data_IF_869912468446
#
_entry.id   IF_869912468446
#
_cell.length_a   1.000
_cell.length_b   1.000
_cell.length_c   1.000
_cell.angle_alpha   90.00
_cell.angle_beta   90.00
_cell.angle_gamma   90.00
#
_symmetry.space_group_name_H-M   'P 1'
#
loop_
_entity.id
_entity.type
_entity.pdbx_description
1 polymer ?
#
# COMPACT_ATOMS: atom_id res chain seq x y z
N UNK A 1 19.12 28.09 2.97
CA UNK A 1 18.29 27.75 2.25
C UNK A 1 16.93 27.06 2.59
N UNK A 2 15.78 27.45 3.27
CA UNK A 2 14.59 26.41 3.28
C UNK A 2 13.72 26.11 2.63
N UNK A 3 14.46 24.91 1.44
CA UNK A 3 13.71 24.79 0.50
C UNK A 3 12.56 23.86 1.26
N UNK A 4 11.42 24.81 0.69
CA UNK A 4 9.69 24.73 0.72
C UNK A 4 10.05 22.92 0.35
N UNK A 5 9.95 21.97 0.31
CA UNK A 5 9.59 20.49 0.27
C UNK A 5 8.13 20.65 0.07
N UNK A 6 7.76 20.42 -1.20
CA UNK A 6 6.34 20.87 -1.57
C UNK A 6 5.66 19.83 -0.80
N UNK A 7 4.90 20.35 0.02
CA UNK A 7 4.36 19.73 1.26
C UNK A 7 2.61 18.88 0.29
N UNK A 8 3.39 17.24 0.83
CA UNK A 8 2.76 16.37 0.82
C UNK A 8 1.48 16.26 -0.48
N UNK A 9 2.39 16.71 -1.11
CA UNK A 9 1.15 16.71 -2.74
C UNK A 9 1.46 16.57 -4.05
N UNK A 10 1.20 14.87 -4.33
CA UNK A 10 1.83 14.59 -5.72
C UNK A 10 1.69 15.79 -6.58
N UNK A 11 2.23 15.69 -7.46
CA UNK A 11 2.22 16.54 -8.82
C UNK A 11 1.82 16.31 -9.67
N UNK A 12 0.77 16.21 -10.51
CA UNK A 12 0.41 15.85 -11.73
C UNK A 12 1.10 15.97 -13.17
N UNK A 13 1.48 15.57 -14.40
CA UNK A 13 2.05 16.21 -15.70
C UNK A 13 1.76 17.33 -15.55
N UNK A 14 0.38 17.53 -15.59
CA UNK A 14 -0.64 18.77 -16.08
C UNK A 14 -0.21 19.83 -15.10
N UNK A 15 -0.09 19.43 -13.59
CA UNK A 15 -0.05 20.57 -13.04
C UNK A 15 1.52 21.43 -12.75
N UNK A 16 2.12 20.30 -13.40
CA UNK A 16 4.05 20.74 -13.27
C UNK A 16 4.22 21.66 -13.88
N UNK A 17 4.68 22.92 -12.71
CA UNK A 17 5.31 24.17 -13.37
C UNK A 17 6.75 24.31 -12.86
N UNK A 18 7.73 24.01 -14.37
CA UNK A 18 9.15 24.04 -13.80
C UNK A 18 9.64 25.08 -12.63
N UNK A 19 9.35 25.85 -12.20
CA UNK A 19 9.87 27.25 -11.36
C UNK A 19 9.36 26.78 -10.09
N UNK A 20 8.62 26.24 -9.58
CA UNK A 20 7.68 25.50 -8.30
C UNK A 20 8.85 24.03 -8.34
N UNK A 21 8.91 23.53 -8.90
CA UNK A 21 8.80 21.83 -9.22
C UNK A 21 10.07 21.02 -9.57
N UNK A 22 11.14 21.66 -10.69
CA UNK A 22 12.17 21.29 -10.64
C UNK A 22 13.31 21.19 -9.55
N UNK A 23 13.80 19.98 -9.52
CA UNK A 23 14.52 19.49 -8.39
C UNK A 23 13.83 19.26 -7.33
N UNK A 24 12.28 19.56 -6.94
CA UNK A 24 11.74 19.65 -5.70
C UNK A 24 10.78 18.26 -5.75
N UNK A 25 10.19 17.35 -7.07
CA UNK A 25 9.68 16.16 -6.75
C UNK A 25 10.48 14.99 -6.04
N UNK A 26 9.89 14.11 -5.36
CA UNK A 26 10.22 12.91 -4.91
C UNK A 26 9.27 11.86 -5.37
N UNK A 27 10.08 10.61 -4.91
CA UNK A 27 9.39 9.17 -5.03
C UNK A 27 7.90 9.35 -4.16
N UNK A 28 6.79 9.09 -4.80
CA UNK A 28 5.49 9.47 -4.33
C UNK A 28 5.85 8.56 -2.76
N UNK A 29 6.26 7.38 -2.71
CA UNK A 29 5.81 6.14 -1.43
C UNK A 29 6.61 7.19 -0.44
N UNK A 30 8.03 7.47 -0.46
CA UNK A 30 8.81 7.75 0.29
C UNK A 30 9.50 8.65 0.81
N UNK A 31 9.27 10.27 -0.64
CA UNK A 31 9.37 11.19 -0.34
C UNK A 31 10.98 11.16 -0.57
N UNK A 32 11.59 10.54 -0.88
CA UNK A 32 13.18 10.59 -0.76
C UNK A 32 13.64 10.52 -2.26
N UNK A 33 13.56 9.25 -2.63
CA UNK A 33 14.35 9.53 -4.30
C UNK A 33 13.59 10.62 -5.25
N UNK A 34 14.68 11.36 -5.74
CA UNK A 34 14.20 12.70 -6.44
C UNK A 34 13.40 12.13 -8.03
N UNK A 35 12.79 12.94 -8.66
CA UNK A 35 11.65 12.11 -9.94
C UNK A 35 11.53 13.76 -10.77
N UNK A 36 12.01 13.85 -11.99
CA UNK A 36 12.10 14.74 -12.74
C UNK A 36 11.03 14.39 -14.30
N UNK A 37 10.15 15.25 -14.68
CA UNK A 37 9.31 15.34 -15.55
C UNK A 37 10.32 14.83 -17.11
N UNK A 38 9.91 13.98 -17.61
CA UNK A 38 10.82 13.24 -19.08
C UNK A 38 9.23 13.82 -20.10
N UNK A 39 9.74 14.72 -21.32
CA UNK A 39 9.06 15.09 -22.18
C UNK A 39 10.46 14.47 -23.25
N UNK A 40 9.46 13.56 -24.41
CA UNK A 40 10.00 13.15 -25.53
C UNK A 40 9.07 13.45 -26.83
N UNK A 41 9.59 13.90 -27.75
CA UNK A 41 8.59 13.81 -29.15
C UNK A 41 8.11 12.54 -29.27
N UNK A 42 6.77 13.14 -29.75
CA UNK A 42 5.85 12.00 -29.82
C UNK A 42 5.30 10.97 -28.90
N UNK A 43 5.47 11.35 -27.55
CA UNK A 43 5.15 10.51 -26.26
C UNK A 43 4.47 10.99 -25.20
N UNK A 44 3.67 10.78 -24.57
CA UNK A 44 3.47 11.42 -23.48
C UNK A 44 4.26 11.52 -22.22
N UNK A 45 4.11 12.50 -21.89
CA UNK A 45 5.18 13.15 -20.57
C UNK A 45 5.03 12.53 -19.29
N UNK A 46 6.18 12.11 -18.60
CA UNK A 46 5.80 10.95 -17.84
C UNK A 46 7.17 11.64 -17.04
N UNK A 47 6.86 11.32 -15.43
CA UNK A 47 8.12 11.29 -14.21
C UNK A 47 8.94 9.87 -14.25
N UNK A 48 9.77 9.94 -14.24
CA UNK A 48 11.19 8.98 -13.95
C UNK A 48 11.85 9.81 -12.68
N UNK A 49 12.34 8.46 -12.19
CA UNK A 49 13.36 8.72 -11.11
C UNK A 49 15.07 9.18 -11.60
N UNK A 50 15.61 9.89 -11.08
CA UNK A 50 16.68 10.34 -11.27
C UNK A 50 17.98 9.19 -10.88
N UNK A 51 18.12 8.53 -11.73
CA UNK A 51 19.67 7.59 -12.15
C UNK A 51 20.57 7.75 -10.53
N UNK A 52 21.01 9.01 -10.86
CA UNK A 52 22.07 9.31 -9.55
C UNK A 52 21.93 9.61 -8.13
N UNK A 53 20.50 9.62 -7.93
CA UNK A 53 19.96 10.18 -6.37
C UNK A 53 18.88 9.37 -6.27
N UNK A 54 19.08 7.97 -7.00
CA UNK A 54 17.94 6.99 -6.83
C UNK A 54 17.82 6.15 -5.58
N UNK A 55 18.40 7.21 -4.56
CA UNK A 55 18.11 6.59 -2.75
C UNK A 55 16.58 6.22 -2.46
N UNK A 56 16.50 5.49 -2.11
CA UNK A 56 15.07 4.91 -1.61
C UNK A 56 15.19 4.70 -0.17
N UNK A 57 14.05 5.43 0.73
CA UNK A 57 13.94 4.85 1.93
C UNK A 57 13.80 2.68 1.95
N UNK A 58 14.29 2.18 3.21
CA UNK A 58 14.21 0.57 3.33
C UNK A 58 12.72 0.10 3.17
N UNK A 59 11.94 1.02 3.64
CA UNK A 59 10.50 0.94 3.48
C UNK A 59 9.66 0.64 2.69
N UNK A 60 10.03 1.75 1.35
CA UNK A 60 9.65 1.58 0.11
C UNK A 60 9.21 0.65 -0.78
N UNK A 61 8.28 0.88 -1.09
CA UNK A 61 7.99 -0.72 -1.97
C UNK A 61 8.24 -1.09 -3.57
N UNK A 62 8.69 0.50 -3.58
CA UNK A 62 9.59 0.70 -5.00
C UNK A 62 10.82 -0.09 -4.72
N UNK A 63 11.58 -0.15 -3.75
CA UNK A 63 13.01 -0.78 -3.85
C UNK A 63 13.11 -2.18 -3.69
N UNK A 64 11.71 -2.96 -3.67
CA UNK A 64 11.26 -4.51 -3.56
C UNK A 64 10.91 -4.73 -5.05
N UNK A 65 11.12 -6.43 -5.00
CA UNK A 65 10.48 -6.91 -6.38
C UNK A 65 9.57 -7.74 -5.92
N UNK A 66 8.57 -7.56 -6.36
CA UNK A 66 7.14 -8.44 -5.86
C UNK A 66 7.36 -9.64 -6.67
N UNK A 67 6.93 -11.05 -5.71
CA UNK A 67 6.32 -12.26 -6.42
C UNK A 67 5.45 -12.17 -7.35
N UNK A 68 5.71 -13.28 -8.46
CA UNK A 68 4.83 -13.16 -9.75
C UNK A 68 3.21 -14.01 -8.87
N UNK A 69 2.47 -12.93 -9.44
CA UNK A 69 0.58 -12.78 -9.22
C UNK A 69 0.46 -14.58 -9.00
N UNK A 70 0.58 -15.17 -9.98
CA UNK A 70 0.49 -16.74 -10.63
C UNK A 70 0.85 -17.03 -9.08
N UNK A 71 2.22 -16.71 -8.33
CA UNK A 71 3.03 -17.73 -7.15
C UNK A 71 2.32 -17.28 -6.34
N UNK A 72 1.60 -16.05 -5.81
CA UNK A 72 0.56 -15.49 -4.74
C UNK A 72 -0.88 -16.43 -5.17
N UNK A 73 -1.18 -16.57 -6.04
CA UNK A 73 -2.58 -17.47 -6.40
C UNK A 73 -2.55 -19.00 -5.98
N UNK A 74 -1.53 -19.30 -6.46
CA UNK A 74 -1.21 -21.03 -6.26
C UNK A 74 -0.95 -21.00 -4.60
N UNK A 75 -0.21 -20.21 -3.80
CA UNK A 75 -0.42 -20.31 -2.32
C UNK A 75 -1.27 -19.74 -1.84
N UNK A 76 -2.11 -19.10 -2.22
CA UNK A 76 -4.01 -19.18 -1.73
C UNK A 76 -4.77 -20.17 -1.85
N UNK A 77 -4.39 -21.14 -2.97
CA UNK A 77 -5.24 -22.23 -3.10
C UNK A 77 -4.90 -23.24 -2.54
N UNK A 78 -3.33 -23.69 -2.21
CA UNK A 78 -2.71 -25.01 -1.21
C UNK A 78 -3.47 -25.09 -0.03
N UNK A 79 -3.58 -26.21 0.06
CA UNK A 79 -4.15 -26.34 1.65
C UNK A 79 -2.98 -27.17 2.81
N UNK A 80 -1.97 -26.74 1.97
CA UNK A 80 -0.57 -26.74 2.80
C UNK A 80 -0.56 -25.54 3.74
N UNK A 81 -0.80 -26.08 5.42
CA UNK A 81 0.08 -25.64 6.18
C UNK A 81 1.53 -24.73 6.32
N UNK A 82 2.22 -25.48 5.05
CA UNK A 82 3.48 -24.43 5.01
C UNK A 82 3.28 -23.42 4.14
N UNK A 83 2.10 -23.38 2.90
CA UNK A 83 2.21 -22.37 2.21
C UNK A 83 1.14 -21.59 2.63
N UNK A 84 0.38 -21.64 3.55
CA UNK A 84 -0.65 -20.68 4.29
C UNK A 84 0.49 -20.01 5.31
N UNK A 85 0.99 -20.28 5.79
CA UNK A 85 2.38 -20.05 6.86
C UNK A 85 2.77 -19.11 5.91
N UNK A 86 3.73 -19.50 5.14
CA UNK A 86 4.12 -18.32 4.16
C UNK A 86 3.50 -17.22 3.55
N UNK A 87 2.15 -17.42 3.19
CA UNK A 87 0.88 -15.99 2.83
C UNK A 87 1.19 -15.04 3.81
N UNK A 88 0.56 -15.74 5.31
CA UNK A 88 0.50 -15.20 6.42
C UNK A 88 2.10 -14.42 6.69
N UNK A 89 3.11 -14.81 6.50
CA UNK A 89 4.46 -14.01 6.82
C UNK A 89 4.55 -13.05 5.79
N UNK A 90 4.56 -13.39 4.27
CA UNK A 90 4.82 -12.22 3.58
C UNK A 90 3.66 -11.11 3.64
N UNK A 91 2.08 -11.28 4.06
CA UNK A 91 0.87 -10.75 4.10
C UNK A 91 1.51 -9.65 5.29
N UNK A 92 1.65 -10.27 6.64
CA UNK A 92 2.18 -9.39 7.81
C UNK A 92 3.33 -7.94 7.46
N UNK A 93 4.17 -9.01 6.89
CA UNK A 93 5.53 -7.94 6.70
C UNK A 93 5.33 -6.82 5.80
N UNK A 94 4.60 -7.07 5.05
CA UNK A 94 4.09 -5.79 3.54
C UNK A 94 3.22 -5.43 4.40
N UNK A 95 1.93 -5.35 5.33
CA UNK A 95 1.00 -4.55 5.97
C UNK A 95 1.63 -3.70 7.56
N UNK A 96 2.92 -4.14 7.78
CA UNK A 96 3.58 -4.05 8.71
C UNK A 96 4.87 -2.70 8.32
N UNK A 97 5.17 -3.62 7.06
CA UNK A 97 6.04 -2.02 5.99
C UNK A 97 5.24 -0.82 5.42
N UNK A 98 4.29 -0.73 5.11
CA UNK A 98 3.45 -0.51 4.76
C UNK A 98 2.87 0.98 5.87
N UNK A 99 2.39 0.45 7.06
CA UNK A 99 2.11 1.48 8.03
C UNK A 99 3.41 2.18 8.63
N UNK A 100 4.11 1.39 8.55
CA UNK A 100 5.78 2.20 9.36
C UNK A 100 5.79 2.95 8.40
N UNK A 101 5.75 2.69 7.24
CA UNK A 101 6.22 3.70 5.98
C UNK A 101 5.29 5.33 6.41
N UNK A 102 4.48 5.25 6.32
CA UNK A 102 3.68 5.75 6.54
C UNK A 102 3.60 6.45 7.76
N UNK A 103 3.61 6.42 9.20
CA UNK A 103 4.35 6.97 10.35
C UNK A 103 5.33 7.40 9.56
N UNK A 104 6.54 6.80 9.22
CA UNK A 104 8.00 7.39 9.34
C UNK A 104 7.39 8.52 8.39
N UNK A 105 6.78 8.77 7.33
CA UNK A 105 6.29 9.72 6.34
C UNK A 105 5.32 11.15 7.27
N UNK A 106 5.21 10.89 8.47
CA UNK A 106 4.18 11.55 9.18
C UNK A 106 4.99 11.94 9.75
N UNK A 107 6.29 11.61 10.85
CA UNK A 107 7.44 12.02 11.50
C UNK A 107 8.57 12.73 11.13
N UNK A 108 8.58 13.23 10.04
CA UNK A 108 9.70 14.03 9.06
C UNK A 108 10.75 13.31 8.77
N UNK A 109 10.65 11.57 8.33
CA UNK A 109 11.40 10.66 8.12
C UNK A 109 12.14 9.83 9.35
N UNK A 110 11.33 9.91 10.38
CA UNK A 110 11.76 9.04 11.57
C UNK A 110 10.69 7.90 12.04
N UNK A 111 11.21 7.01 12.49
CA UNK A 111 10.07 6.08 12.81
C UNK A 111 10.41 5.45 14.43
N UNK A 112 9.85 6.47 15.23
CA UNK A 112 10.09 5.74 17.14
C UNK A 112 9.29 4.85 17.08
N UNK A 113 10.35 4.30 18.21
CA UNK A 113 9.87 2.93 18.77
C UNK A 113 8.45 2.45 18.89
N UNK A 114 7.54 3.55 19.62
CA UNK A 114 6.40 3.34 19.94
C UNK A 114 5.29 3.42 18.41
N UNK A 115 5.75 3.83 17.70
CA UNK A 115 5.06 3.84 15.97
C UNK A 115 5.01 2.56 15.07
N UNK A 116 6.02 1.92 15.65
CA UNK A 116 6.49 0.49 14.76
C UNK A 116 5.52 -0.42 15.31
N UNK A 117 4.49 -0.66 13.84
CA UNK A 117 3.43 -1.81 14.53
C UNK A 117 5.07 -2.95 13.71
N UNK A 118 4.60 -4.43 15.16
CA UNK A 118 4.78 -5.43 14.22
C UNK A 118 3.41 -6.22 14.74
N UNK A 119 3.42 -6.97 13.63
CA UNK A 119 2.24 -7.94 13.49
C UNK A 119 2.77 -9.44 13.55
N UNK A 120 4.65 -9.68 14.00
CA UNK A 120 4.31 -10.77 13.92
C UNK A 120 4.55 -11.21 15.46
N UNK A 121 4.60 -12.56 15.68
CA UNK A 121 4.47 -13.10 17.53
C UNK A 121 6.07 -13.48 17.48
N UNK A 122 6.87 -12.86 18.81
CA UNK A 122 8.10 -13.07 19.04
C UNK A 122 8.12 -14.77 18.92
N UNK A 123 7.55 -15.09 19.86
CA UNK A 123 7.63 -16.57 19.70
C UNK A 123 8.12 -17.60 18.68
N UNK A 124 8.17 -17.18 17.44
CA UNK A 124 7.72 -17.84 16.34
C UNK A 124 8.86 -17.30 15.31
N UNK A 125 9.86 -16.25 15.99
CA UNK A 125 11.02 -15.78 15.22
C UNK A 125 12.15 -17.04 15.28
N UNK A 126 12.41 -17.43 16.47
CA UNK A 126 13.39 -18.38 16.28
C UNK A 126 13.51 -19.83 15.94
N UNK A 127 12.20 -20.38 15.66
CA UNK A 127 12.36 -21.75 14.95
C UNK A 127 12.25 -21.71 13.28
N UNK A 128 11.91 -19.90 12.60
CA UNK A 128 11.69 -19.90 11.04
C UNK A 128 12.52 -19.40 10.57
N UNK A 129 13.92 -18.88 11.29
CA UNK A 129 14.96 -17.54 10.31
C UNK A 129 15.59 -18.63 8.82
N UNK A 130 16.03 -19.80 8.96
CA UNK A 130 16.36 -20.52 7.99
C UNK A 130 15.17 -20.25 6.73
N UNK A 131 14.15 -20.50 6.74
CA UNK A 131 12.83 -20.24 5.94
C UNK A 131 12.68 -18.79 5.68
N UNK A 132 12.33 -17.89 6.81
CA UNK A 132 12.20 -16.57 6.77
C UNK A 132 13.15 -15.74 6.14
N UNK A 133 14.60 -16.12 5.77
CA UNK A 133 15.51 -15.72 5.08
C UNK A 133 15.57 -15.45 3.70
N UNK A 134 14.77 -16.58 3.42
CA UNK A 134 14.03 -16.86 1.89
C UNK A 134 12.97 -15.73 1.12
N UNK A 135 11.90 -16.13 2.20
CA UNK A 135 11.14 -15.12 2.22
C UNK A 135 11.31 -13.68 2.38
N UNK A 136 11.89 -13.45 3.02
CA UNK A 136 12.22 -11.87 3.76
C UNK A 136 13.02 -10.78 2.29
N UNK A 137 13.46 -11.75 1.35
CA UNK A 137 13.71 -11.61 0.35
C UNK A 137 12.42 -10.92 -0.85
N UNK A 138 11.22 -11.49 -0.47
CA UNK A 138 10.03 -11.71 -1.35
C UNK A 138 9.28 -10.22 -0.84
N UNK A 139 8.52 -9.93 -1.62
CA UNK A 139 7.44 -9.13 -1.21
C UNK A 139 5.99 -9.20 -2.08
N UNK A 140 5.14 -8.82 -1.55
CA UNK A 140 3.86 -8.77 -2.27
C UNK A 140 3.58 -7.48 -2.98
N UNK A 141 3.31 -7.24 -4.62
CA UNK A 141 3.03 -6.20 -5.32
C UNK A 141 1.48 -5.03 -4.48
N UNK A 142 2.15 -3.95 -3.93
CA UNK A 142 1.80 -2.80 -3.47
C UNK A 142 1.51 -1.91 -4.19
N UNK A 143 0.30 -1.22 -3.52
CA UNK A 143 0.25 0.56 -4.72
C UNK A 143 -0.34 0.86 -3.32
N UNK A 144 0.34 1.84 -3.77
CA UNK A 144 -0.21 3.60 -2.29
C UNK A 144 -1.75 3.89 -3.57
N UNK A 145 -2.23 4.05 -2.47
CA UNK A 145 -3.75 4.46 -2.85
C UNK A 145 -3.53 5.79 -3.47
N UNK A 146 -2.75 6.77 -3.24
CA UNK A 146 -2.97 8.06 -4.33
C UNK A 146 -3.01 7.67 -5.93
N UNK A 147 -2.19 6.82 -6.14
CA UNK A 147 -1.74 6.18 -7.14
C UNK A 147 -3.12 5.73 -8.08
N UNK A 148 -3.91 5.22 -7.37
CA UNK A 148 -5.43 4.22 -7.55
C UNK A 148 -6.27 5.38 -9.13
N UNK A 149 -5.75 6.64 -8.73
CA UNK A 149 -6.63 7.92 -10.12
C UNK A 149 -5.98 7.21 -11.11
N UNK A 150 -4.84 7.18 -11.16
CA UNK A 150 -4.11 6.98 -12.61
C UNK A 150 -3.50 5.56 -12.91
N UNK A 151 -4.09 4.98 -12.10
CA UNK A 151 -4.00 3.00 -12.30
C UNK A 151 -4.77 2.67 -13.97
N UNK A 152 -3.94 1.75 -14.47
CA UNK A 152 -4.73 0.82 -15.56
C UNK A 152 -5.22 0.20 -14.84
N UNK A 153 -6.51 -0.15 -14.76
CA UNK A 153 -7.47 -0.94 -14.03
C UNK A 153 -7.36 -2.12 -14.08
N UNK A 154 -7.33 -2.15 -15.98
CA UNK A 154 -7.19 -3.53 -16.66
C UNK A 154 -6.19 -4.47 -16.18
N UNK A 155 -4.33 -3.78 -15.99
CA UNK A 155 -3.33 -4.51 -15.09
C UNK A 155 -3.60 -4.95 -13.82
N UNK A 156 -4.50 -4.52 -12.96
CA UNK A 156 -4.93 -4.64 -11.81
C UNK A 156 -5.86 -5.70 -11.52
N UNK A 157 -6.57 -5.67 -12.20
CA UNK A 157 -8.18 -6.65 -11.57
C UNK A 157 -7.80 -7.87 -12.26
N UNK A 158 -8.26 -8.78 -10.87
CA UNK A 158 -7.97 -9.73 -10.42
C UNK A 158 -6.85 -10.22 -9.57
N UNK A 159 -5.69 -9.07 -9.59
CA UNK A 159 -4.13 -9.53 -9.10
C UNK A 159 -4.34 -9.61 -7.55
N UNK A 160 -3.78 -9.90 -6.50
CA UNK A 160 -3.83 -10.02 -5.05
C UNK A 160 -2.68 -8.65 -5.13
N UNK A 161 -2.61 -8.08 -4.38
CA UNK A 161 -2.18 -6.78 -3.75
C UNK A 161 -2.35 -6.16 -2.73
N UNK A 162 -1.42 -5.29 -2.00
CA UNK A 162 -1.39 -4.56 -0.75
C UNK A 162 -1.66 -3.33 -1.10
N UNK A 163 -2.91 -2.67 -0.64
CA UNK A 163 -3.20 -1.38 -0.69
C UNK A 163 -2.80 -0.89 0.47
N UNK A 164 -2.29 0.62 0.65
CA UNK A 164 -1.90 1.39 1.76
C UNK A 164 -2.26 2.73 1.36
N UNK A 165 -2.15 3.76 2.42
CA UNK A 165 -2.46 5.12 2.72
C UNK A 165 -2.80 5.81 3.41
N UNK A 166 -3.09 6.82 3.71
CA UNK A 166 -4.56 7.94 4.80
C UNK A 166 -5.95 7.87 4.19
N UNK A 167 -6.87 7.25 4.39
CA UNK A 167 -8.36 7.29 4.27
C UNK A 167 -9.15 8.30 5.09
N UNK A 168 -10.14 8.65 4.69
CA UNK A 168 -11.67 8.83 5.50
C UNK A 168 -12.00 7.46 5.20
N UNK A 169 -12.51 6.92 6.64
CA UNK A 169 -13.26 5.24 6.32
C UNK A 169 -14.39 5.53 6.77
N UNK A 170 -15.57 4.91 6.51
CA UNK A 170 -17.17 5.01 6.73
C UNK A 170 -17.04 3.54 6.64
N UNK A 171 -18.18 3.58 7.22
CA UNK A 171 -18.88 1.54 7.65
C UNK A 171 -20.40 2.02 7.37
N UNK A 172 -21.03 0.93 7.00
CA UNK A 172 -22.15 1.04 6.12
C UNK A 172 -22.44 -0.92 6.42
N UNK A 173 -23.84 -0.84 6.65
CA UNK A 173 -24.46 -2.51 6.88
C UNK A 173 -24.90 -2.47 5.43
N UNK A 174 -24.51 -3.88 4.44
CA UNK A 174 -25.59 -3.87 3.72
C UNK A 174 -25.62 -5.48 3.67
N UNK A 175 -26.77 -5.85 3.97
CA UNK A 175 -27.42 -7.39 4.34
C UNK A 175 -26.55 -7.33 5.83
N UNK A 176 -26.41 -8.54 5.89
CA UNK A 176 -25.20 -8.86 7.02
C UNK A 176 -24.00 -8.73 6.79
N UNK A 177 -23.21 -8.00 5.86
CA UNK A 177 -22.13 -7.50 5.65
C UNK A 177 -21.99 -5.65 5.92
N UNK A 178 -20.34 -6.32 6.34
CA UNK A 178 -19.73 -4.81 6.80
C UNK A 178 -19.24 -4.14 5.49
N UNK A 179 -19.62 -3.14 4.57
CA UNK A 179 -18.36 -2.65 3.86
C UNK A 179 -18.26 -1.04 4.60
N UNK A 180 -17.05 -1.27 4.36
CA UNK A 180 -15.61 -0.19 4.62
C UNK A 180 -15.79 0.41 3.00
N UNK A 181 -16.03 1.67 2.98
CA UNK A 181 -15.71 2.97 2.34
C UNK A 181 -15.00 3.61 2.54
N UNK A 182 -13.64 3.84 1.90
CA UNK A 182 -12.41 4.33 1.93
C UNK A 182 -12.31 5.59 0.69
N UNK A 183 -12.44 6.70 1.82
CA UNK A 183 -12.64 8.31 0.61
C UNK A 183 -10.87 8.60 0.80
N UNK A 184 -10.28 8.97 -0.40
CA UNK A 184 -9.03 9.26 -0.72
C UNK A 184 -9.06 10.63 -1.23
N UNK A 185 -9.72 10.95 -1.90
CA UNK A 185 -9.99 12.23 -2.56
C UNK A 185 -11.66 12.41 -2.84
N UNK A 186 -11.41 13.30 -3.53
CA UNK A 186 -13.19 13.55 -4.17
C UNK A 186 -13.48 12.55 -5.61
N UNK A 187 -12.10 12.35 -6.37
CA UNK A 187 -12.40 11.52 -7.51
C UNK A 187 -11.75 9.83 -6.82
N UNK A 188 -11.38 9.69 -6.45
CA UNK A 188 -10.74 8.26 -5.85
C UNK A 188 -11.40 7.61 -4.40
N UNK A 189 -12.37 6.35 -4.68
CA UNK A 189 -12.77 5.72 -3.40
C UNK A 189 -12.44 4.26 -4.11
N UNK A 190 -12.21 3.65 -2.63
CA UNK A 190 -12.25 2.07 -3.21
C UNK A 190 -13.21 1.25 -1.79
N UNK A 191 -13.86 -0.25 -2.11
CA UNK A 191 -14.59 -0.73 -0.59
C UNK A 191 -13.95 -1.52 -0.41
N UNK A 192 -14.45 -2.03 0.85
CA UNK A 192 -13.85 -3.95 1.26
C UNK A 192 -15.33 -4.34 1.39
N UNK A 193 -15.18 -5.58 0.98
CA UNK A 193 -16.42 -5.94 1.62
C UNK A 193 -15.99 -7.02 3.05
N UNK A 194 -16.63 -7.10 4.15
CA UNK A 194 -16.12 -7.88 5.05
C UNK A 194 -17.72 -9.02 5.48
N UNK A 195 -17.27 -9.84 5.35
CA UNK A 195 -18.28 -11.16 5.40
C UNK A 195 -18.51 -11.34 7.04
N UNK A 196 -20.30 -11.87 6.97
CA UNK A 196 -20.82 -11.28 8.29
C UNK A 196 -20.38 -12.16 9.67
N UNK A 197 -19.55 -13.26 9.48
CA UNK A 197 -18.75 -14.13 10.55
C UNK A 197 -17.26 -13.34 10.64
N UNK A 198 -16.73 -11.92 10.25
CA UNK A 198 -15.84 -11.68 10.35
C UNK A 198 -16.21 -9.82 11.09
N UNK A 199 -17.50 -9.65 11.28
CA UNK A 199 -17.90 -8.51 11.46
C UNK A 199 -17.81 -7.99 13.04
N UNK A 200 -17.46 -8.86 13.77
CA UNK A 200 -17.92 -9.27 14.92
C UNK A 200 -16.37 -8.85 15.73
N UNK A 201 -15.17 -8.64 15.18
CA UNK A 201 -14.14 -8.27 15.88
C UNK A 201 -13.77 -6.64 15.39
N UNK A 202 -14.73 -5.72 14.42
CA UNK A 202 -14.36 -4.65 13.73
C UNK A 202 -14.95 -3.62 14.36
N UNK A 203 -14.57 -2.82 15.61
CA UNK A 203 -15.63 -1.45 16.02
C UNK A 203 -15.08 -0.51 15.41
N UNK A 204 -15.80 0.03 13.93
CA UNK A 204 -15.47 1.01 13.52
C UNK A 204 -16.49 1.86 13.88
N UNK A 205 -15.75 3.22 14.35
CA UNK A 205 -17.04 4.54 14.38
C UNK A 205 -17.52 4.90 12.78
N UNK A 206 -18.19 5.97 13.38
CA UNK A 206 -19.23 5.81 11.70
C UNK A 206 -18.33 7.04 10.71
N UNK A 207 -17.23 7.61 11.05
CA UNK A 207 -16.17 8.02 10.11
C UNK A 207 -14.76 8.30 11.14
N UNK A 208 -13.46 7.82 10.69
CA UNK A 208 -12.26 8.07 10.93
C UNK A 208 -11.97 8.77 9.67
N UNK A 209 -10.57 9.62 10.21
CA UNK A 209 -9.30 8.87 8.97
C UNK A 209 -8.17 8.95 9.70
N UNK A 210 -7.93 7.63 9.10
CA UNK A 210 -6.74 7.07 9.94
C UNK A 210 -5.39 6.11 8.44
N UNK A 211 -4.50 5.51 9.06
CA UNK A 211 -3.31 5.18 7.89
C UNK A 211 -4.41 4.06 7.66
N UNK A 212 -3.66 3.64 6.85
CA UNK A 212 -4.15 1.72 6.63
C UNK A 212 -3.57 0.91 5.43
N UNK A 213 -3.24 -0.52 5.73
CA UNK A 213 -2.89 -1.23 5.05
C UNK A 213 -3.57 -2.22 4.60
N UNK A 214 -3.97 -2.92 3.61
CA UNK A 214 -4.64 -3.84 3.51
C UNK A 214 -4.50 -4.98 1.86
N UNK A 215 -4.81 -6.27 2.52
CA UNK A 215 -4.08 -7.19 1.56
C UNK A 215 -5.13 -7.61 1.13
N UNK A 216 -5.93 -7.78 -0.52
CA UNK A 216 -6.71 -8.74 -0.60
C UNK A 216 -6.23 -9.04 -2.37
N UNK A 217 -7.55 -9.85 -3.25
CA UNK A 217 -7.76 -9.72 -4.23
C UNK A 217 -8.59 -8.26 -4.83
N UNK A 218 -7.92 -7.52 -6.23
CA UNK A 218 -8.99 -6.79 -6.37
C UNK A 218 -9.47 -6.80 -7.79
N UNK A 219 -10.56 -6.71 -7.39
CA UNK A 219 -12.05 -6.37 -8.01
C UNK A 219 -12.10 -5.49 -8.28
N UNK A 220 -12.29 -5.27 -9.82
CA UNK A 220 -12.49 -3.70 -10.97
C UNK A 220 -13.81 -4.11 -11.87
N UNK A 221 -14.73 -2.90 -10.80
CA UNK A 221 -16.26 -2.70 -11.50
C UNK A 221 -16.25 -1.43 -12.07
N UNK A 222 -16.24 -1.30 -13.18
CA UNK A 222 -16.52 -0.13 -13.76
C UNK A 222 -15.06 0.98 -13.86
N UNK A 223 -15.54 1.65 -12.92
CA UNK A 223 -14.40 2.74 -12.49
C UNK A 223 -13.92 2.28 -10.96
N UNK A 224 -14.40 1.54 -10.56
CA UNK A 224 -14.24 1.13 -8.72
C UNK A 224 -13.87 -0.11 -8.84
N UNK A 225 -13.16 0.20 -7.34
CA UNK A 225 -12.27 -1.01 -6.86
C UNK A 225 -12.86 -1.48 -5.50
N UNK A 226 -12.67 -2.88 -5.49
CA UNK A 226 -13.21 -3.61 -4.65
C UNK A 226 -12.47 -4.80 -4.13
N UNK A 227 -11.81 -4.57 -2.78
CA UNK A 227 -10.76 -5.38 -2.16
C UNK A 227 -11.74 -6.51 -1.57
N UNK A 228 -11.42 -7.77 -2.09
CA UNK A 228 -11.81 -8.95 -1.49
C UNK A 228 -10.72 -8.99 -0.75
N UNK A 229 -11.05 -9.35 0.76
CA UNK A 229 -10.20 -9.65 2.13
C UNK A 229 -10.13 -10.75 1.89
N UNK A 230 -9.30 -12.39 2.74
CA UNK A 230 -9.55 -13.47 3.30
C UNK A 230 -9.79 -13.34 4.84
N UNK A 231 -9.67 -12.45 5.44
CA UNK A 231 -9.64 -12.04 6.62
C UNK A 231 -9.33 -10.62 7.41
N UNK A 232 -10.53 -9.94 8.20
CA UNK A 232 -9.70 -9.12 9.31
C UNK A 232 -8.42 -8.69 9.32
N UNK A 233 -7.61 -9.75 9.45
CA UNK A 233 -5.80 -9.81 9.93
C UNK A 233 -5.42 -8.93 8.47
N UNK A 234 -5.82 -9.59 7.36
CA UNK A 234 -5.57 -8.82 5.88
C UNK A 234 -5.97 -7.31 6.16
N UNK A 235 -6.23 -6.82 7.05
CA UNK A 235 -6.62 -5.20 7.05
C UNK A 235 -6.46 -4.31 8.45
N UNK A 236 -5.39 -3.59 8.25
CA UNK A 236 -4.71 -3.08 9.56
C UNK A 236 -5.15 -1.70 9.45
N UNK A 237 -5.41 -0.77 10.11
CA UNK A 237 -6.18 0.30 10.67
C UNK A 237 -6.03 0.96 11.26
N UNK A 238 -4.75 2.07 11.88
CA UNK A 238 -4.13 2.95 12.62
C UNK A 238 -4.85 4.51 12.26
N UNK A 239 -5.67 5.02 13.55
CA UNK A 239 -5.69 6.43 13.79
C UNK A 239 -4.64 7.12 14.35
#
# INVERSE_FOLDING_TARGET
>A
MNIARYKKGFVRINEYNSKLHFGNIYCPDCGIAKVKLVRKADQESYFEFVIEDNQHDELCPRISKPIDDNKIKELIASDSKKDMSKVNFLVNKNLERCINLLSKVENDGKLNYADILNLMPQKKQEMVEKRIREYSKQDIYTINTFELADIDLEKVKGKYAVLYGVAGITSSNIGESLKLLFKINEGSRFSVFIAPNQTKYLNFGKSIRAKFAIFGKLKVVDKFINVEIRSTRDLVIRG
#
